data_IF_557712169046
#
_entry.id   IF_557712169046
#
_cell.length_a   1.000
_cell.length_b   1.000
_cell.length_c   1.000
_cell.angle_alpha   90.00
_cell.angle_beta   90.00
_cell.angle_gamma   90.00
#
_symmetry.space_group_name_H-M   'P 1'
#
loop_
_entity.id
_entity.type
_entity.pdbx_description
1 polymer ?
#
# COMPACT_ATOMS: atom_id res chain seq x y z
N UNK A 1 -13.03 -4.95 14.06
CA UNK A 1 -11.43 -5.09 14.68
C UNK A 1 -11.68 -4.04 15.99
N UNK A 2 -12.29 -2.77 15.96
CA UNK A 2 -11.43 -1.97 16.95
C UNK A 2 -12.77 -1.56 17.42
N UNK A 3 -13.74 -1.92 17.56
CA UNK A 3 -15.41 -1.60 18.26
C UNK A 3 -14.93 -1.47 19.49
N UNK A 4 -14.01 -1.80 20.36
CA UNK A 4 -14.06 -1.73 21.73
C UNK A 4 -13.09 -1.47 22.16
N UNK A 5 -11.86 -0.94 21.81
CA UNK A 5 -10.58 -0.65 21.66
C UNK A 5 -9.93 0.44 22.87
N UNK A 6 -9.25 0.12 23.56
CA UNK A 6 -8.92 1.02 24.74
C UNK A 6 -7.24 0.93 24.81
N UNK A 7 -6.33 2.42 24.53
CA UNK A 7 -5.29 2.32 24.85
C UNK A 7 -4.66 1.51 26.21
N UNK A 8 -5.56 1.83 27.31
CA UNK A 8 -4.67 0.94 28.71
C UNK A 8 -5.28 0.10 28.70
N UNK A 9 -5.87 -0.96 28.01
CA UNK A 9 -6.31 -2.04 28.30
C UNK A 9 -5.84 -3.47 27.26
N UNK A 10 -5.67 -2.68 25.80
CA UNK A 10 -5.61 -3.35 24.66
C UNK A 10 -3.83 -3.13 24.31
N UNK A 11 -2.84 -2.48 24.88
CA UNK A 11 -1.84 -2.22 24.21
C UNK A 11 -0.71 -2.90 25.36
N UNK A 12 -0.36 -4.11 24.77
CA UNK A 12 0.07 -5.06 25.62
C UNK A 12 1.94 -4.41 25.74
N UNK A 13 2.57 -3.12 24.85
CA UNK A 13 4.01 -2.85 24.63
C UNK A 13 4.29 -2.19 23.33
N UNK A 14 5.10 -0.57 23.57
CA UNK A 14 5.53 -0.16 22.64
C UNK A 14 7.22 -0.30 22.78
N UNK A 15 7.51 -0.03 21.42
CA UNK A 15 9.04 -0.10 21.02
C UNK A 15 9.59 0.39 19.56
N UNK A 16 10.67 1.03 19.44
CA UNK A 16 11.22 1.39 18.26
C UNK A 16 11.94 0.39 17.79
N UNK A 17 12.11 0.49 16.71
CA UNK A 17 12.45 -0.90 14.95
C UNK A 17 13.93 -0.81 15.18
N UNK A 18 14.86 -1.29 15.25
CA UNK A 18 16.33 -1.19 14.86
C UNK A 18 15.64 -0.75 13.31
N UNK A 19 16.82 -0.13 13.05
CA UNK A 19 17.60 -0.12 10.82
C UNK A 19 17.35 -0.96 10.10
N UNK A 20 17.24 -2.06 10.51
CA UNK A 20 17.49 -3.21 9.54
C UNK A 20 16.26 -3.97 9.48
N UNK A 21 15.21 -4.08 10.16
CA UNK A 21 14.24 -4.57 10.39
C UNK A 21 13.09 -3.10 9.39
N UNK A 22 13.27 -1.84 10.32
CA UNK A 22 12.56 -1.23 9.45
C UNK A 22 12.59 -0.90 8.05
N UNK A 23 13.96 -1.27 7.44
CA UNK A 23 14.19 -1.42 5.48
C UNK A 23 13.22 -2.46 5.64
N UNK A 24 13.12 -3.59 5.77
CA UNK A 24 12.50 -4.71 5.40
C UNK A 24 11.05 -4.14 5.67
N UNK A 25 10.51 -3.72 6.66
CA UNK A 25 8.55 -3.02 6.55
C UNK A 25 8.98 -2.46 5.78
N UNK A 26 9.32 -1.28 5.66
CA UNK A 26 9.17 -0.34 4.54
C UNK A 26 9.89 -1.04 2.85
N UNK A 27 10.37 -1.83 2.93
CA UNK A 27 10.01 -2.93 1.48
C UNK A 27 8.85 -3.58 1.41
N UNK A 28 8.37 -4.38 2.25
CA UNK A 28 7.29 -5.05 2.17
C UNK A 28 5.88 -4.10 1.78
N UNK A 29 5.98 -2.76 2.63
CA UNK A 29 5.02 -1.84 2.30
C UNK A 29 5.16 -1.33 0.78
N UNK A 30 5.75 -1.40 0.08
CA UNK A 30 6.14 -0.45 -0.89
C UNK A 30 5.95 -2.14 -2.18
N UNK A 31 5.93 -3.16 -1.74
CA UNK A 31 5.83 -4.57 -2.93
C UNK A 31 3.99 -4.93 -2.76
N UNK A 32 3.74 -4.55 -1.18
CA UNK A 32 2.04 -4.43 -0.84
C UNK A 32 1.06 -3.60 -1.39
N UNK A 33 1.76 -2.39 -1.42
CA UNK A 33 1.28 -1.23 -1.87
C UNK A 33 1.80 -0.22 -2.64
N UNK A 34 2.11 -0.38 -4.10
CA UNK A 34 2.92 0.25 -4.82
C UNK A 34 2.63 1.66 -4.94
N UNK A 35 1.50 1.86 -4.67
CA UNK A 35 1.26 3.50 -5.13
C UNK A 35 2.29 4.47 -3.87
N UNK A 36 2.89 3.45 -2.99
CA UNK A 36 3.75 4.25 -2.04
C UNK A 36 5.15 4.62 -2.60
N UNK A 37 5.72 4.24 -3.41
CA UNK A 37 6.69 4.27 -4.51
C UNK A 37 6.24 5.51 -5.34
N UNK A 38 5.11 6.18 -5.77
CA UNK A 38 5.23 7.11 -6.68
C UNK A 38 5.69 8.56 -5.76
N UNK A 39 5.95 9.45 -6.60
CA UNK A 39 5.83 10.84 -6.35
C UNK A 39 4.59 11.59 -5.50
N UNK A 40 4.85 12.30 -4.45
CA UNK A 40 3.98 12.73 -3.00
C UNK A 40 3.21 13.87 -3.83
N UNK A 41 2.09 14.05 -4.73
CA UNK A 41 1.76 15.53 -4.71
C UNK A 41 1.95 16.72 -3.85
N UNK A 42 2.61 17.32 -4.33
CA UNK A 42 2.99 18.62 -3.17
C UNK A 42 1.87 19.41 -3.73
N UNK A 43 0.83 19.79 -3.17
CA UNK A 43 -0.23 21.12 -2.59
C UNK A 43 0.41 22.36 -3.86
N UNK A 44 -0.02 23.05 -4.68
CA UNK A 44 0.48 24.23 -5.41
C UNK A 44 0.96 23.53 -7.21
N UNK A 45 1.01 22.04 -7.62
CA UNK A 45 1.22 22.07 -8.85
C UNK A 45 -0.09 22.05 -9.77
N UNK A 46 -0.46 22.99 -10.29
CA UNK A 46 -1.84 22.39 -11.74
C UNK A 46 -1.14 21.12 -11.94
N UNK A 47 -1.56 20.21 -12.12
CA UNK A 47 -2.01 18.77 -13.13
C UNK A 47 -1.87 19.48 -14.69
N UNK A 48 -0.67 19.09 -15.65
CA UNK A 48 -1.33 19.69 -16.65
C UNK A 48 -2.15 18.63 -17.13
N UNK A 49 -3.36 18.85 -18.11
CA UNK A 49 -4.65 18.47 -18.35
C UNK A 49 -4.35 16.71 -18.62
N UNK A 50 -4.72 15.31 -18.20
CA UNK A 50 -4.54 14.35 -18.94
C UNK A 50 -5.13 13.99 -20.14
N UNK A 51 -3.94 14.12 -21.11
CA UNK A 51 -4.09 14.27 -22.72
C UNK A 51 -4.86 12.97 -22.99
N UNK A 52 -5.35 13.40 -23.66
CA UNK A 52 -6.39 11.97 -23.91
C UNK A 52 -5.49 10.80 -24.82
N UNK A 53 -5.51 9.60 -23.84
CA UNK A 53 -4.63 8.80 -25.02
C UNK A 53 -5.16 8.59 -26.42
N UNK A 54 -4.35 8.53 -27.42
CA UNK A 54 -4.58 8.90 -28.66
C UNK A 54 -5.39 6.92 -29.09
N UNK A 55 -6.29 7.02 -29.96
CA UNK A 55 -7.07 5.77 -29.83
C UNK A 55 -5.93 5.07 -31.07
N UNK A 56 -6.10 3.96 -31.29
CA UNK A 56 -4.79 3.08 -32.14
C UNK A 56 -5.87 3.33 -33.14
N UNK A 57 -4.80 3.87 -34.37
CA UNK A 57 -4.99 3.87 -35.60
C UNK A 57 -4.63 2.50 -36.45
N UNK A 58 -5.17 1.61 -37.29
CA UNK A 58 -5.15 0.22 -37.69
C UNK A 58 -4.26 0.39 -38.80
N UNK A 59 -3.16 -0.64 -38.56
CA UNK A 59 -2.35 -0.72 -39.18
C UNK A 59 -2.22 -1.51 -40.39
N UNK A 60 -2.29 -0.96 -41.79
CA UNK A 60 -2.54 -2.42 -42.67
C UNK A 60 -1.86 -3.47 -43.23
N UNK A 61 -2.02 -4.41 -43.74
CA UNK A 61 -1.99 -5.67 -43.95
C UNK A 61 -0.76 -5.43 -44.95
N UNK A 62 0.26 -6.34 -44.18
CA UNK A 62 1.68 -6.68 -45.32
C UNK A 62 1.53 -8.56 -45.34
N UNK A 63 1.91 -9.06 -46.06
CA UNK A 63 1.44 -10.73 -46.96
C UNK A 63 2.72 -11.37 -46.54
N UNK A 64 2.35 -12.67 -46.34
CA UNK A 64 3.73 -13.37 -45.97
C UNK A 64 4.37 -13.52 -46.74
N UNK A 65 5.92 -14.04 -46.74
CA UNK A 65 6.62 -14.73 -47.49
C UNK A 65 7.41 -15.71 -46.42
N UNK A 66 7.35 -17.40 -46.70
CA UNK A 66 7.83 -18.24 -46.07
C UNK A 66 9.61 -18.24 -46.17
N UNK A 67 10.63 -18.83 -45.61
CA UNK A 67 11.35 -19.81 -45.95
C UNK A 67 12.45 -20.44 -44.53
N UNK A 68 12.35 -21.73 -44.90
CA UNK A 68 12.93 -22.16 -44.02
C UNK A 68 14.68 -22.25 -44.20
N UNK A 69 15.74 -22.75 -43.33
CA UNK A 69 16.65 -23.83 -43.16
C UNK A 69 17.57 -23.57 -41.95
N UNK A 70 18.11 -24.86 -42.15
CA UNK A 70 19.22 -24.92 -40.52
C UNK A 70 20.42 -24.71 -40.38
N UNK A 71 20.67 -24.89 -39.57
CA UNK A 71 22.06 -25.75 -39.36
C UNK A 71 23.21 -25.14 -37.45
N UNK A 72 23.11 -26.45 -37.41
CA UNK A 72 23.66 -26.78 -36.35
C UNK A 72 25.48 -25.94 -35.92
N UNK A 73 25.75 -25.87 -34.78
CA UNK A 73 27.11 -25.26 -34.40
C UNK A 73 27.65 -25.29 -33.14
N UNK A 74 28.55 -26.46 -32.65
CA UNK A 74 29.02 -26.49 -31.53
C UNK A 74 30.56 -25.83 -31.62
N UNK A 75 30.47 -25.09 -30.36
CA UNK A 75 32.33 -24.90 -30.41
C UNK A 75 32.54 -24.83 -28.71
N UNK A 76 33.34 -25.31 -28.66
CA UNK A 76 34.06 -25.94 -27.26
C UNK A 76 35.27 -24.71 -27.02
N UNK A 77 35.54 -24.47 -25.48
CA UNK A 77 36.85 -24.22 -25.06
C UNK A 77 37.44 -23.39 -24.82
N UNK A 78 38.30 -23.49 -23.50
CA UNK A 78 39.34 -21.90 -23.26
C UNK A 78 39.27 -21.93 -21.52
N UNK A 79 39.96 -22.28 -20.80
CA UNK A 79 40.24 -22.63 -19.54
C UNK A 79 41.66 -21.66 -19.30
N UNK A 80 41.66 -20.71 -18.69
CA UNK A 80 43.07 -19.72 -18.15
C UNK A 80 43.07 -19.04 -16.83
N UNK A 81 44.27 -19.94 -16.51
CA UNK A 81 44.36 -19.35 -15.07
C UNK A 81 45.36 -17.74 -14.81
N UNK A 82 45.07 -17.64 -13.56
CA UNK A 82 46.52 -17.30 -13.07
C UNK A 82 46.98 -15.91 -12.45
N UNK A 83 47.78 -15.80 -11.17
CA UNK A 83 47.87 -14.46 -10.42
C UNK A 83 47.12 -13.72 -9.99
N UNK A 84 47.29 -12.95 -8.32
CA UNK A 84 47.86 -13.04 -7.05
C UNK A 84 49.05 -11.97 -7.13
N UNK A 85 48.43 -11.47 -5.86
CA UNK A 85 49.64 -10.91 -5.35
C UNK A 85 49.32 -9.02 -5.75
N UNK A 86 49.52 -8.02 -4.80
CA UNK A 86 48.92 -7.89 -3.28
C UNK A 86 50.14 -6.57 -2.77
N UNK A 87 49.46 -5.59 -2.22
CA UNK A 87 50.40 -4.25 -2.01
C UNK A 87 49.91 -3.42 -0.98
N UNK A 88 50.39 -3.04 -0.18
CA UNK A 88 49.80 -2.27 1.02
C UNK A 88 49.75 -0.68 1.07
N UNK A 89 49.14 0.22 1.51
CA UNK A 89 49.05 1.72 2.14
C UNK A 89 49.77 2.85 1.49
N UNK A 90 48.56 3.86 2.00
CA UNK A 90 49.37 5.16 1.39
C UNK A 90 48.20 6.07 2.22
N UNK A 91 48.76 6.92 2.82
CA UNK A 91 47.91 7.66 3.73
C UNK A 91 48.50 9.16 3.96
N UNK A 92 47.38 10.10 3.31
CA UNK A 92 47.04 11.14 3.08
C UNK A 92 45.85 11.82 2.38
N UNK A 93 45.27 12.67 3.24
CA UNK A 93 45.13 14.00 4.24
C UNK A 93 44.15 14.55 4.01
N UNK A 94 43.80 15.09 5.13
CA UNK A 94 42.19 16.27 5.58
C UNK A 94 42.28 17.03 4.14
N UNK A 95 41.31 16.47 3.01
CA UNK A 95 40.46 18.05 2.73
C UNK A 95 38.76 18.16 3.69
N UNK A 96 38.59 19.07 3.64
CA UNK A 96 37.45 19.79 4.05
C UNK A 96 36.51 19.57 3.38
N UNK A 97 35.66 18.16 2.63
CA UNK A 97 34.59 18.62 1.65
C UNK A 97 33.80 19.55 2.68
N UNK A 98 33.60 20.68 2.42
CA UNK A 98 32.11 21.19 2.37
C UNK A 98 30.91 20.60 2.05
N UNK A 99 29.81 20.25 2.57
CA UNK A 99 28.70 19.98 2.06
C UNK A 99 28.40 20.66 0.63
N UNK A 100 28.24 19.64 0.15
CA UNK A 100 27.86 20.11 -1.12
C UNK A 100 26.69 20.59 -1.32
N UNK A 101 25.89 21.61 -2.17
CA UNK A 101 24.87 22.44 -1.74
C UNK A 101 23.82 21.16 -1.99
N UNK A 102 22.58 20.81 -0.90
CA UNK A 102 21.47 20.28 -0.68
C UNK A 102 20.72 20.21 -2.42
N UNK A 103 21.05 18.82 -3.50
CA UNK A 103 20.35 18.45 -4.52
C UNK A 103 18.66 18.55 -3.97
N UNK A 104 18.38 19.55 -3.77
CA UNK A 104 16.52 20.20 -3.65
C UNK A 104 15.84 19.94 -4.25
N UNK A 105 15.92 18.77 -5.80
CA UNK A 105 15.11 18.35 -6.23
C UNK A 105 15.02 16.72 -6.29
N UNK A 106 15.11 15.94 -5.03
CA UNK A 106 14.45 14.92 -5.10
C UNK A 106 13.15 14.74 -5.09
N UNK A 107 12.28 14.06 -6.11
CA UNK A 107 11.12 13.50 -6.05
C UNK A 107 10.79 12.81 -4.48
N UNK A 108 10.26 13.51 -3.92
CA UNK A 108 9.80 12.55 -2.28
C UNK A 108 9.04 11.87 -2.72
N UNK A 109 8.88 10.61 -2.63
CA UNK A 109 7.75 9.30 -2.57
C UNK A 109 6.49 9.47 -1.89
N UNK A 110 5.59 8.86 -2.00
CA UNK A 110 4.49 8.93 -0.77
C UNK A 110 4.73 8.32 0.52
N UNK A 111 5.46 7.04 0.29
CA UNK A 111 6.21 6.79 1.48
C UNK A 111 7.13 7.17 2.54
N UNK A 112 8.10 8.29 1.53
CA UNK A 112 9.01 9.41 2.00
C UNK A 112 8.01 10.50 2.97
N UNK A 113 7.13 11.05 2.40
CA UNK A 113 6.11 12.03 3.28
C UNK A 113 5.34 11.34 4.58
N UNK A 114 4.94 10.04 4.60
CA UNK A 114 4.46 9.38 5.40
C UNK A 114 5.00 9.07 6.42
N UNK A 115 6.52 8.32 6.41
CA UNK A 115 7.63 7.62 6.42
C UNK A 115 9.24 8.06 6.40
N UNK A 116 9.61 9.03 6.99
CA UNK A 116 11.01 9.97 6.71
C UNK A 116 11.48 8.89 6.82
N UNK A 117 12.90 8.77 5.83
CA UNK A 117 13.87 7.51 6.01
C UNK A 117 14.80 7.69 7.53
N UNK A 118 15.24 9.17 8.10
CA UNK A 118 15.49 9.30 9.23
C UNK A 118 15.06 9.17 10.74
N UNK A 119 13.03 8.70 10.31
CA UNK A 119 12.64 8.50 11.40
C UNK A 119 12.56 7.35 11.67
N UNK A 120 12.70 7.28 13.26
CA UNK A 120 11.90 5.94 14.03
C UNK A 120 10.63 5.29 13.67
N UNK A 121 10.51 4.06 13.65
CA UNK A 121 9.53 3.51 13.27
C UNK A 121 9.25 2.69 14.80
N UNK A 122 7.54 3.58 15.54
CA UNK A 122 7.54 2.68 16.22
C UNK A 122 6.95 1.72 16.08
N UNK A 123 6.31 0.21 16.57
CA UNK A 123 5.65 -0.70 16.50
C UNK A 123 4.96 -0.83 18.26
N UNK A 124 3.83 -0.67 18.22
CA UNK A 124 2.83 -1.11 19.43
C UNK A 124 2.35 -2.15 19.13
N UNK A 125 2.75 -3.66 20.07
CA UNK A 125 1.14 -4.50 20.12
C UNK A 125 0.65 -4.21 20.98
N UNK A 126 -0.57 -4.63 20.33
CA UNK A 126 -1.82 -5.00 21.00
C UNK A 126 -2.49 -6.68 21.38
N UNK A 127 -3.72 -6.14 22.24
CA UNK A 127 -4.19 -7.96 22.36
C UNK A 127 -4.77 -8.12 21.04
N UNK A 128 -5.29 -9.40 20.87
CA UNK A 128 -5.75 -9.78 19.52
C UNK A 128 -4.74 -10.02 18.32
N UNK A 129 -3.52 -10.33 18.53
CA UNK A 129 -2.02 -9.49 18.18
C UNK A 129 -2.29 -9.03 16.76
N UNK A 130 -2.72 -7.86 17.31
CA UNK A 130 -2.60 -6.97 16.52
C UNK A 130 -1.58 -5.20 16.74
N UNK A 131 -1.01 -5.89 15.52
CA UNK A 131 0.22 -4.39 15.40
C UNK A 131 0.35 -3.05 15.22
N UNK A 132 0.37 -1.74 15.33
CA UNK A 132 0.01 -0.70 14.73
C UNK A 132 1.04 -0.08 14.95
N UNK A 133 1.46 0.68 13.64
CA UNK A 133 3.08 1.17 12.65
C UNK A 133 3.08 2.71 13.11
N UNK A 134 3.60 3.29 14.04
CA UNK A 134 3.67 4.84 14.21
C UNK A 134 5.08 5.35 13.88
N UNK A 135 4.73 6.75 13.79
CA UNK A 135 5.82 7.72 13.28
C UNK A 135 5.11 8.72 13.96
N UNK A 136 6.07 9.26 14.76
CA UNK A 136 5.89 10.35 15.78
C UNK A 136 4.69 9.99 16.51
N UNK A 137 4.63 9.13 17.64
CA UNK A 137 3.59 8.73 17.98
C UNK A 137 2.02 8.33 17.09
N UNK A 138 1.79 8.45 15.90
CA UNK A 138 0.92 8.68 14.91
C UNK A 138 0.84 7.37 14.28
N UNK A 139 -0.47 7.07 14.55
CA UNK A 139 -0.41 5.73 13.56
C UNK A 139 -0.67 5.61 12.01
N UNK A 140 0.35 4.98 11.05
CA UNK A 140 0.47 4.99 9.95
C UNK A 140 -0.39 4.07 9.44
N UNK A 141 -0.13 2.74 10.22
CA UNK A 141 -0.33 1.15 9.07
C UNK A 141 -0.60 0.36 10.19
N UNK A 142 -1.37 -0.55 10.36
CA UNK A 142 -1.36 -1.78 11.35
C UNK A 142 -1.72 -3.20 10.68
N UNK A 143 -1.45 -4.02 11.24
CA UNK A 143 -1.75 -5.42 11.00
C UNK A 143 -2.59 -6.01 11.63
N UNK A 144 -3.16 -7.55 11.29
CA UNK A 144 -3.54 -8.42 12.40
C UNK A 144 -2.53 -9.82 12.01
N UNK A 145 -2.30 -10.26 12.70
CA UNK A 145 -1.53 -12.09 13.15
C UNK A 145 -0.43 -11.29 11.97
N UNK A 146 0.01 -12.30 11.36
CA UNK A 146 1.26 -11.65 10.16
C UNK A 146 -0.05 -11.86 8.64
N UNK A 147 -0.79 -11.10 8.94
CA UNK A 147 -1.60 -10.67 7.72
C UNK A 147 -1.09 -9.22 6.79
N UNK A 148 -1.77 -9.00 5.67
CA UNK A 148 -1.35 -7.62 4.94
C UNK A 148 -1.18 -6.54 6.09
N UNK A 149 -0.24 -5.36 5.60
CA UNK A 149 -0.09 -3.83 6.32
C UNK A 149 -1.77 -3.22 5.39
N UNK A 150 -2.42 -2.53 6.86
CA UNK A 150 -3.50 -1.89 6.12
C UNK A 150 -3.05 -0.53 6.75
N UNK A 151 -3.26 0.30 5.77
CA UNK A 151 -3.15 1.88 5.83
C UNK A 151 -4.56 2.26 6.97
N UNK A 152 -4.12 3.30 7.82
CA UNK A 152 -5.23 3.71 8.83
C UNK A 152 -6.07 5.02 7.94
N UNK A 153 -7.45 5.22 8.36
CA UNK A 153 -8.59 5.79 7.74
C UNK A 153 -7.71 7.29 7.10
N UNK A 154 -7.51 7.69 8.46
CA UNK A 154 -6.59 8.84 8.22
C UNK A 154 -5.46 8.70 6.69
N UNK A 155 -4.36 7.93 6.55
CA UNK A 155 -3.42 7.76 5.75
C UNK A 155 -4.36 7.45 4.47
N UNK A 156 -5.72 6.85 4.07
CA UNK A 156 -6.60 6.66 3.33
C UNK A 156 -7.17 7.77 2.99
N UNK A 157 -7.62 8.58 3.43
CA UNK A 157 -8.07 10.16 2.93
C UNK A 157 -7.10 11.13 2.47
N UNK A 158 -5.85 10.82 2.54
CA UNK A 158 -4.48 11.57 1.98
C UNK A 158 -4.35 11.15 0.62
N UNK A 159 -4.63 9.32 0.80
CA UNK A 159 -3.90 8.95 -0.40
C UNK A 159 -5.51 7.62 -1.09
N UNK A 160 -6.23 8.11 -1.32
CA UNK A 160 -7.35 7.22 -1.47
C UNK A 160 -7.17 6.01 -2.10
N UNK A 161 -6.38 6.43 -3.61
CA UNK A 161 -5.65 4.93 -4.42
C UNK A 161 -5.02 3.94 -3.88
N UNK A 162 -4.41 4.36 -2.41
CA UNK A 162 -3.89 3.27 -1.47
C UNK A 162 -4.57 2.00 -1.76
N UNK A 163 -6.05 1.60 -1.83
CA UNK A 163 -6.61 0.42 -1.82
C UNK A 163 -7.80 0.76 -2.89
N UNK A 164 -8.02 -0.48 -3.21
CA UNK A 164 -9.05 -0.56 -4.40
C UNK A 164 -10.49 -0.21 -3.48
N UNK A 165 -11.51 0.25 -3.78
CA UNK A 165 -12.51 1.19 -3.26
C UNK A 165 -14.15 0.12 -3.77
N UNK A 166 -14.57 -0.55 -2.61
CA UNK A 166 -16.21 -0.40 -3.15
C UNK A 166 -16.93 0.43 -2.14
N UNK A 167 -18.06 0.73 -3.18
CA UNK A 167 -19.38 1.63 -2.22
C UNK A 167 -20.54 0.67 -2.04
N UNK A 168 -21.12 1.08 -0.96
CA UNK A 168 -22.42 1.06 0.03
C UNK A 168 -23.40 2.12 -0.51
N UNK A 169 -24.72 1.32 -0.85
CA UNK A 169 -26.19 2.55 -0.23
C UNK A 169 -25.83 3.57 0.67
N UNK A 170 -26.80 4.09 0.61
CA UNK A 170 -27.14 5.03 1.73
C UNK A 170 -27.63 4.50 2.92
N UNK A 171 -28.52 2.61 2.70
CA UNK A 171 -29.34 2.40 3.53
C UNK A 171 -27.80 1.63 4.81
N UNK A 172 -27.24 1.23 3.78
CA UNK A 172 -26.08 0.54 4.74
C UNK A 172 -24.99 1.56 5.79
N UNK A 173 -24.62 3.03 5.38
CA UNK A 173 -24.19 3.62 6.45
C UNK A 173 -24.27 3.76 7.52
N UNK A 174 -25.60 3.54 8.37
CA UNK A 174 -25.56 4.06 9.53
C UNK A 174 -25.16 2.38 10.24
N UNK A 175 -25.42 1.35 9.81
CA UNK A 175 -24.62 -0.21 9.87
C UNK A 175 -23.04 -0.06 9.90
N UNK A 176 -22.39 0.70 9.12
CA UNK A 176 -21.15 0.70 8.44
C UNK A 176 -20.18 1.21 10.18
N UNK A 177 -21.45 2.11 10.20
CA UNK A 177 -20.48 2.97 11.57
C UNK A 177 -21.23 2.61 12.88
N UNK A 178 -22.11 1.53 12.53
CA UNK A 178 -22.30 0.55 14.01
C UNK A 178 -21.21 -0.49 14.00
N UNK A 179 -20.55 -0.72 13.09
CA UNK A 179 -19.59 -1.98 12.90
C UNK A 179 -19.96 -2.95 12.41
N UNK A 180 -21.58 -2.99 11.78
CA UNK A 180 -21.54 -3.99 10.83
C UNK A 180 -20.72 -4.53 10.02
N UNK A 181 -20.55 -6.07 9.68
CA UNK A 181 -20.07 -6.29 8.39
C UNK A 181 -20.92 -5.64 7.35
N UNK A 182 -20.06 -5.78 5.72
CA UNK A 182 -21.23 -5.09 4.63
C UNK A 182 -21.96 -6.53 3.64
N UNK A 183 -23.19 -6.48 3.33
CA UNK A 183 -23.42 -7.43 2.97
C UNK A 183 -23.65 -7.16 1.74
N UNK A 184 -23.75 -7.88 0.75
CA UNK A 184 -23.97 -8.14 -1.10
C UNK A 184 -24.65 -7.50 -1.44
N UNK A 185 -26.38 -7.47 -1.39
CA UNK A 185 -26.76 -6.72 -1.34
C UNK A 185 -26.51 -5.03 -1.02
N UNK A 186 -25.98 -4.38 -0.47
CA UNK A 186 -25.72 -3.36 -0.22
C UNK A 186 -24.51 -2.77 -1.20
N UNK A 187 -23.72 -3.52 -1.40
CA UNK A 187 -23.03 -3.13 -2.68
C UNK A 187 -23.46 -3.53 -3.90
N UNK A 188 -24.41 -4.14 -4.49
CA UNK A 188 -25.03 -5.01 -5.77
C UNK A 188 -26.47 -4.03 -5.87
N UNK A 189 -26.67 -2.55 -5.11
CA UNK A 189 -28.07 -2.05 -4.95
C UNK A 189 -27.65 -0.71 -5.87
N UNK A 190 -28.87 -0.14 -6.43
CA UNK A 190 -28.43 0.84 -7.48
C UNK A 190 -27.56 1.90 -6.64
N UNK A 191 -27.25 2.18 -5.71
CA UNK A 191 -26.37 2.79 -5.14
C UNK A 191 -25.03 2.35 -4.59
N UNK A 192 -25.06 1.41 -4.82
CA UNK A 192 -23.54 -0.01 -4.61
C UNK A 192 -23.04 -0.26 -5.54
N UNK A 193 -21.41 -0.06 -5.49
CA UNK A 193 -20.95 0.05 -6.12
C UNK A 193 -20.06 -1.35 -5.72
N UNK A 194 -19.77 -2.59 -6.57
CA UNK A 194 -18.82 -3.63 -6.29
C UNK A 194 -17.92 -3.49 -7.72
N UNK A 195 -16.67 -3.46 -7.75
CA UNK A 195 -15.75 -3.62 -8.64
C UNK A 195 -15.25 -5.40 -9.01
N UNK A 196 -14.95 -4.95 -10.04
CA UNK A 196 -14.24 -6.26 -10.48
C UNK A 196 -13.00 -7.15 -10.69
N UNK A 197 -12.95 -8.11 -10.31
CA UNK A 197 -11.53 -8.47 -10.68
C UNK A 197 -11.01 -8.66 -8.23
N UNK A 198 -11.50 -8.07 -7.75
CA UNK A 198 -10.92 -8.07 -6.44
C UNK A 198 -11.08 -9.67 -5.95
N UNK A 199 -9.72 -10.43 -5.21
CA UNK A 199 -10.19 -11.18 -4.75
C UNK A 199 -10.17 -11.75 -3.56
N UNK A 200 -10.46 -12.94 -2.95
CA UNK A 200 -10.95 -12.82 -1.69
C UNK A 200 -9.77 -12.91 -0.87
N UNK A 201 -10.54 -12.52 0.55
CA UNK A 201 -9.49 -11.73 1.71
C UNK A 201 -8.28 -10.23 1.23
N UNK A 202 -8.72 -9.81 -0.06
CA UNK A 202 -8.27 -8.52 -0.80
C UNK A 202 -8.70 -7.59 0.32
N UNK A 203 -8.04 -6.48 0.86
CA UNK A 203 -8.26 -5.19 1.67
C UNK A 203 -8.83 -4.23 0.89
N UNK A 204 -9.93 -3.59 0.91
CA UNK A 204 -10.32 -2.62 0.30
C UNK A 204 -10.85 -1.41 1.21
N UNK A 205 -10.91 -0.22 0.50
CA UNK A 205 -11.48 0.80 0.93
C UNK A 205 -13.56 0.75 0.74
N UNK A 206 -14.07 1.55 1.79
CA UNK A 206 -15.68 1.28 2.02
C UNK A 206 -16.08 2.88 1.63
N UNK A 207 -16.29 3.07 0.91
CA UNK A 207 -16.78 4.51 0.18
C UNK A 207 -18.55 3.92 0.56
N UNK A 208 -19.07 5.08 0.65
CA UNK A 208 -20.70 5.23 0.84
C UNK A 208 -20.95 6.23 -0.20
N UNK A 209 -22.27 5.96 -0.92
CA UNK A 209 -23.09 6.97 -1.88
C UNK A 209 -22.74 8.16 -1.32
N UNK A 210 -22.77 9.09 -2.19
CA UNK A 210 -22.38 10.54 -1.99
C UNK A 210 -21.43 11.31 -0.82
N UNK A 211 -20.67 9.81 -0.81
CA UNK A 211 -19.37 11.07 0.26
C UNK A 211 -18.03 10.68 -0.35
N UNK A 212 -17.10 11.52 -0.68
CA UNK A 212 -15.84 11.75 -0.75
C UNK A 212 -14.98 10.51 -0.15
N UNK A 213 -14.60 10.67 0.71
CA UNK A 213 -13.91 10.16 1.98
C UNK A 213 -14.33 8.61 2.30
N UNK A 214 -13.56 7.13 2.12
CA UNK A 214 -13.96 6.57 2.90
C UNK A 214 -14.83 6.26 4.01
N UNK A 215 -15.52 5.32 4.74
CA UNK A 215 -16.05 5.27 5.56
C UNK A 215 -15.64 3.84 6.56
N UNK A 216 -14.80 3.52 5.88
CA UNK A 216 -14.01 2.43 6.38
C UNK A 216 -13.19 1.62 5.84
N UNK A 217 -12.44 0.15 6.10
CA UNK A 217 -11.93 -0.46 5.69
C UNK A 217 -12.13 -1.68 6.31
N UNK A 218 -12.59 -2.81 4.60
CA UNK A 218 -12.85 -3.81 4.82
C UNK A 218 -11.82 -5.24 4.30
N UNK A 219 -12.04 -6.44 4.81
CA UNK A 219 -11.71 -6.94 3.77
C UNK A 219 -12.78 -8.29 3.09
N UNK A 220 -12.19 -8.43 1.72
CA UNK A 220 -13.62 -8.89 0.88
C UNK A 220 -13.35 -10.99 1.52
N UNK A 221 -14.60 -11.24 1.79
CA UNK A 221 -15.26 -12.39 2.01
C UNK A 221 -14.83 -13.21 1.00
N UNK A 222 -15.44 -13.27 -0.10
CA UNK A 222 -15.31 -13.81 -1.50
C UNK A 222 -14.53 -12.87 -2.63
N UNK A 223 -14.43 -13.39 -4.01
CA UNK A 223 -14.14 -12.67 -5.04
C UNK A 223 -15.09 -12.20 -5.00
N UNK A 224 -14.94 -10.63 -6.07
CA UNK A 224 -15.96 -9.65 -6.36
C UNK A 224 -17.06 -11.06 -7.25
N UNK A 225 -16.43 -11.74 -8.69
CA UNK A 225 -17.57 -12.45 -9.43
C UNK A 225 -18.25 -13.72 -8.25
N UNK A 226 -17.97 -14.21 -7.56
CA UNK A 226 -18.97 -15.13 -6.45
C UNK A 226 -19.77 -14.23 -5.60
N UNK A 227 -19.22 -12.85 -4.97
CA UNK A 227 -19.93 -12.09 -4.56
C UNK A 227 -21.41 -12.04 -5.37
N UNK A 228 -21.15 -11.46 -6.47
CA UNK A 228 -22.36 -10.74 -7.69
C UNK A 228 -22.81 -12.28 -7.98
N UNK A 229 -22.34 -13.10 -8.13
CA UNK A 229 -23.14 -14.55 -8.27
C UNK A 229 -24.05 -15.12 -7.20
N UNK A 230 -23.77 -14.63 -5.99
CA UNK A 230 -24.38 -15.11 -5.15
C UNK A 230 -26.01 -14.24 -4.76
N UNK A 231 -25.05 -13.04 -4.45
CA UNK A 231 -26.12 -11.72 -4.29
C UNK A 231 -26.41 -11.56 -2.74
N UNK A 232 -26.41 -12.28 -1.65
CA UNK A 232 -26.53 -12.90 -0.25
C UNK A 232 -25.18 -13.12 0.18
N UNK A 233 -25.39 -12.40 1.52
CA UNK A 233 -24.57 -13.25 2.31
C UNK A 233 -23.63 -12.03 2.80
N UNK A 234 -22.33 -12.18 3.99
CA UNK A 234 -21.38 -11.05 4.00
C UNK A 234 -20.35 -11.24 2.53
N UNK A 235 -20.43 -9.63 2.58
CA UNK A 235 -19.56 -9.73 1.06
C UNK A 235 -17.98 -8.76 1.69
N UNK A 236 -17.88 -7.83 2.35
CA UNK A 236 -16.82 -7.67 3.17
C UNK A 236 -16.89 -7.48 4.53
N UNK A 237 -16.22 -7.80 5.50
CA UNK A 237 -15.78 -8.18 6.94
C UNK A 237 -15.09 -6.68 7.11
N UNK A 238 -16.02 -6.07 7.77
CA UNK A 238 -15.64 -4.67 8.54
C UNK A 238 -14.70 -4.68 9.65
N UNK A 239 -13.15 -3.76 8.88
CA UNK A 239 -12.18 -4.25 10.14
C UNK A 239 -11.89 -2.81 11.14
N UNK A 240 -12.28 -1.85 10.39
CA UNK A 240 -12.05 -0.41 10.96
C UNK A 240 -12.84 0.71 10.34
N UNK A 241 -13.43 1.73 10.92
CA UNK A 241 -14.27 2.20 9.98
C UNK A 241 -14.57 4.06 11.29
N UNK A 242 -14.85 4.75 10.44
CA UNK A 242 -14.94 6.14 10.87
C UNK A 242 -15.64 6.61 12.38
N UNK A 243 -15.05 6.97 13.34
CA UNK A 243 -15.97 6.74 14.60
C UNK A 243 -16.15 5.76 15.18
N UNK A 244 -14.91 4.83 15.13
CA UNK A 244 -14.78 3.77 16.09
C UNK A 244 -13.35 3.88 16.96
N UNK A 245 -13.19 3.33 18.02
CA UNK A 245 -12.36 3.85 18.91
C UNK A 245 -10.72 4.22 18.65
N UNK A 246 -10.31 3.44 17.52
CA UNK A 246 -9.11 3.56 16.80
C UNK A 246 -8.91 4.89 16.07
N UNK A 247 -10.08 5.42 15.95
CA UNK A 247 -10.46 6.45 14.57
C UNK A 247 -10.39 7.83 15.52
N UNK A 248 -10.54 7.56 16.93
CA UNK A 248 -10.57 8.37 17.93
C UNK A 248 -8.83 8.75 18.60
N UNK A 249 -8.44 7.80 18.37
CA UNK A 249 -6.67 7.92 18.56
C UNK A 249 -6.01 8.71 17.53
N UNK A 250 -5.50 9.70 18.01
CA UNK A 250 -4.38 11.00 17.60
C UNK A 250 -3.03 10.23 17.52
N UNK A 251 -2.92 9.56 18.78
CA UNK A 251 -1.39 9.37 19.16
C UNK A 251 -1.26 7.74 19.58
N UNK A 252 -0.82 7.02 19.43
CA UNK A 252 -0.24 6.11 20.34
C UNK A 252 1.24 5.23 20.11
N UNK A 253 1.15 4.17 21.62
CA UNK A 253 2.87 3.96 21.47
C UNK A 253 3.52 4.97 21.96
N UNK A 254 5.11 5.07 21.50
CA UNK A 254 6.31 5.81 22.11
C UNK A 254 6.41 6.99 21.10
#
# INVERSE_FOLDING_TARGET
MFKKFSVKEDVSGSTSVKSSVQRNVRNNLLEQLPLLSQTAYKEGRETPPAEPTPAPVPEPAQEEEEEEDQSKGKGKGGKGKGGKKGGKGGKKGKAQDAPAPADDNKEVQVIDELWPKGEPLGVTKCHERITIYTVHSVPIFFNHFDGPFIPTLRVLHRYPALLPHVQIDRGAIKFLLAGANMMAPGLLSKGGILPEGLAKDAIVAIHAEGKEHACGIGRMSASSDEIRKSGKGVAVEVVCWVGDDFWKIKEIGL
#
